data_IF_463339653632
#
_entry.id   IF_463339653632
#
_cell.length_a   1.000
_cell.length_b   1.000
_cell.length_c   1.000
_cell.angle_alpha   90.00
_cell.angle_beta   90.00
_cell.angle_gamma   90.00
#
_symmetry.space_group_name_H-M   'P 1'
#
loop_
_entity.id
_entity.type
_entity.pdbx_description
1 polymer ?
#
# COMPACT_ATOMS: atom_id res chain seq x y z
N UNK A 1 -47.56 -62.79 -29.95
CA UNK A 1 -46.44 -62.93 -31.30
C UNK A 1 -45.05 -62.80 -30.46
N UNK A 2 -44.37 -64.38 -30.35
CA UNK A 2 -43.10 -64.68 -30.18
C UNK A 2 -43.01 -64.59 -28.65
N UNK A 3 -42.70 -65.41 -27.64
CA UNK A 3 -41.91 -66.52 -26.81
C UNK A 3 -40.13 -66.28 -26.39
N UNK A 4 -40.25 -66.36 -25.50
CA UNK A 4 -38.76 -67.01 -24.89
C UNK A 4 -38.03 -65.90 -24.47
N UNK A 5 -36.65 -66.23 -23.90
CA UNK A 5 -36.91 -67.22 -22.27
C UNK A 5 -35.37 -67.29 -21.79
N UNK A 6 -35.24 -67.49 -20.58
CA UNK A 6 -34.06 -67.24 -20.14
C UNK A 6 -33.90 -67.20 -18.37
N UNK A 7 -34.41 -67.13 -17.45
CA UNK A 7 -34.05 -68.01 -16.68
C UNK A 7 -32.68 -68.25 -15.96
N UNK A 8 -33.30 -67.92 -14.09
CA UNK A 8 -32.70 -68.62 -13.37
C UNK A 8 -31.32 -68.56 -12.31
N UNK A 9 -31.66 -67.99 -11.41
CA UNK A 9 -31.37 -68.23 -9.55
C UNK A 9 -30.44 -69.24 -9.96
N UNK A 10 -29.29 -69.06 -8.88
CA UNK A 10 -28.89 -69.62 -7.59
C UNK A 10 -27.34 -69.41 -6.60
N UNK A 11 -27.72 -69.25 -5.59
CA UNK A 11 -26.77 -69.59 -4.47
C UNK A 11 -25.30 -69.85 -4.37
N UNK A 12 -24.91 -69.16 -3.44
CA UNK A 12 -23.81 -70.16 -2.41
C UNK A 12 -22.18 -69.89 -2.78
N UNK A 13 -21.54 -69.15 -1.07
CA UNK A 13 -20.69 -69.12 -0.63
C UNK A 13 -19.59 -70.83 -1.24
N UNK A 14 -18.26 -70.57 -1.48
CA UNK A 14 -17.60 -70.08 -0.82
C UNK A 14 -15.90 -69.78 -0.56
N UNK A 15 -14.94 -69.04 -0.41
CA UNK A 15 -13.93 -69.54 -0.23
C UNK A 15 -12.80 -69.14 1.22
N UNK A 16 -12.49 -69.32 2.14
CA UNK A 16 -11.67 -68.91 3.05
C UNK A 16 -10.05 -68.63 2.16
N UNK A 17 -9.33 -67.98 3.29
CA UNK A 17 -8.10 -68.50 3.34
C UNK A 17 -7.32 -66.78 4.25
N UNK A 18 -7.30 -66.85 5.25
CA UNK A 18 -6.07 -66.25 6.40
C UNK A 18 -5.03 -66.02 5.94
N UNK A 19 -4.28 -64.19 5.58
CA UNK A 19 -3.20 -64.24 6.58
C UNK A 19 -3.05 -63.05 7.38
N UNK A 20 -2.90 -63.10 8.31
CA UNK A 20 -2.23 -62.40 9.28
C UNK A 20 -0.87 -61.28 9.14
N UNK A 21 -1.37 -60.29 9.11
CA UNK A 21 0.09 -59.29 9.14
C UNK A 21 -0.49 -58.02 9.45
N UNK A 22 0.49 -57.93 10.98
CA UNK A 22 0.01 -56.45 11.85
C UNK A 22 -0.30 -55.08 11.01
N UNK A 23 -0.36 -54.09 11.56
CA UNK A 23 -0.92 -52.53 11.28
C UNK A 23 0.02 -51.72 11.77
N UNK A 24 1.21 -51.46 10.65
CA UNK A 24 2.10 -50.57 10.25
C UNK A 24 1.78 -49.28 10.40
N UNK A 25 1.99 -48.44 11.08
CA UNK A 25 1.78 -46.87 11.07
C UNK A 25 1.01 -45.53 10.74
N UNK A 26 -0.28 -45.93 11.26
CA UNK A 26 -1.07 -44.60 11.14
C UNK A 26 -0.79 -43.35 11.39
N UNK A 27 -0.13 -42.71 10.68
CA UNK A 27 0.96 -41.41 11.00
C UNK A 27 -0.53 -40.47 11.20
N UNK A 28 -0.71 -40.29 12.63
CA UNK A 28 -1.51 -39.02 12.76
C UNK A 28 -1.15 -37.52 12.75
N UNK A 29 -1.45 -36.85 11.41
CA UNK A 29 -1.24 -35.98 11.06
C UNK A 29 -1.33 -34.58 12.22
N UNK A 30 -1.24 -34.69 13.48
CA UNK A 30 -0.87 -33.50 14.49
C UNK A 30 -1.22 -32.14 13.89
N UNK A 31 -1.85 -31.69 13.79
CA UNK A 31 -2.81 -30.20 13.12
C UNK A 31 -1.65 -28.94 14.29
N UNK A 32 -0.37 -28.98 14.05
CA UNK A 32 0.39 -27.84 14.42
C UNK A 32 -0.35 -26.43 13.73
N UNK A 33 -1.51 -26.01 14.55
CA UNK A 33 -2.41 -25.15 14.27
C UNK A 33 -2.88 -24.35 15.66
N UNK A 34 -2.19 -24.63 16.83
CA UNK A 34 -2.68 -23.93 18.29
C UNK A 34 -1.78 -23.01 18.80
N UNK A 35 -0.27 -22.62 18.01
CA UNK A 35 0.66 -22.07 18.93
C UNK A 35 1.25 -20.34 18.30
N UNK A 36 0.18 -19.97 17.21
CA UNK A 36 0.34 -18.41 16.64
C UNK A 36 -0.55 -17.24 17.27
N UNK A 37 -1.81 -17.77 18.07
CA UNK A 37 -2.87 -17.01 18.27
C UNK A 37 -2.66 -15.70 19.82
N UNK A 38 -1.59 -16.07 20.06
CA UNK A 38 -1.80 -15.37 21.64
C UNK A 38 -0.84 -14.01 21.75
N UNK A 39 -0.49 -13.62 20.54
CA UNK A 39 0.40 -12.35 20.50
C UNK A 39 0.38 -11.26 20.47
N UNK A 40 -0.42 -11.11 19.42
CA UNK A 40 -1.46 -9.48 18.82
C UNK A 40 -2.93 -9.17 19.66
N UNK A 41 -3.36 -9.56 20.75
CA UNK A 41 -4.06 -8.97 21.87
C UNK A 41 -3.39 -8.09 22.95
N UNK A 42 -2.43 -7.52 22.95
CA UNK A 42 -1.68 -6.96 23.90
C UNK A 42 -1.85 -5.53 23.77
N UNK A 43 -1.86 -4.94 22.47
CA UNK A 43 -1.58 -3.69 21.87
C UNK A 43 -2.30 -2.57 22.08
N UNK A 44 -4.20 -2.83 21.77
CA UNK A 44 -5.17 -1.82 22.57
C UNK A 44 -5.05 -2.03 23.99
N UNK A 45 -4.51 -3.10 25.05
CA UNK A 45 -4.36 -3.08 26.07
C UNK A 45 -3.30 -2.96 26.93
N UNK A 46 -1.86 -1.91 25.73
CA UNK A 46 -1.35 -1.74 26.14
C UNK A 46 -0.64 -0.09 26.65
N UNK A 47 -1.72 0.51 26.86
CA UNK A 47 -2.02 1.85 27.85
C UNK A 47 -2.74 1.10 29.01
N UNK A 48 -3.85 0.26 29.26
CA UNK A 48 -4.44 -0.27 30.58
C UNK A 48 -3.55 -1.39 31.27
N UNK A 49 -3.42 -1.43 32.41
CA UNK A 49 -2.40 -2.16 32.99
C UNK A 49 -3.07 -3.53 33.25
N UNK A 50 -2.23 -4.71 33.10
CA UNK A 50 -3.12 -6.22 33.39
C UNK A 50 -3.93 -5.98 34.36
N UNK A 51 -3.41 -5.23 35.73
CA UNK A 51 -4.60 -5.03 36.86
C UNK A 51 -5.80 -4.71 36.90
N UNK A 52 -5.65 -3.18 36.29
CA UNK A 52 -6.63 -2.61 35.87
C UNK A 52 -7.58 -2.92 35.29
N UNK A 53 -7.42 -3.87 33.70
CA UNK A 53 -7.82 -4.93 32.99
C UNK A 53 -8.76 -5.97 33.77
N UNK A 54 -7.93 -6.70 34.67
CA UNK A 54 -8.63 -7.45 35.57
C UNK A 54 -9.88 -7.13 36.73
N UNK A 55 -9.04 -5.73 37.37
CA UNK A 55 -10.42 -5.41 37.85
C UNK A 55 -11.58 -4.44 37.52
N UNK A 56 -11.28 -4.29 35.97
CA UNK A 56 -12.48 -4.02 34.93
C UNK A 56 -13.46 -5.14 34.67
N UNK A 57 -12.69 -6.42 34.39
CA UNK A 57 -12.99 -7.76 33.96
C UNK A 57 -14.38 -8.14 35.45
N UNK A 58 -13.55 -7.82 36.60
CA UNK A 58 -14.10 -8.61 37.50
C UNK A 58 -15.61 -7.39 38.01
N UNK A 59 -15.17 -6.32 38.07
CA UNK A 59 -16.77 -5.56 38.10
C UNK A 59 -17.54 -5.86 37.51
N UNK A 60 -17.59 -6.06 35.88
CA UNK A 60 -18.77 -6.56 34.78
C UNK A 60 -18.81 -8.05 34.69
N UNK A 61 -17.89 -8.53 35.79
CA UNK A 61 -18.84 -9.85 36.15
C UNK A 61 -18.04 -10.73 35.09
N UNK A 62 -17.41 -10.18 34.34
CA UNK A 62 -16.64 -11.28 33.08
C UNK A 62 -17.98 -11.49 31.97
N UNK A 63 -18.55 -10.75 31.64
CA UNK A 63 -19.20 -10.54 30.60
C UNK A 63 -19.60 -9.64 29.89
N UNK A 64 -19.54 -9.36 28.38
CA UNK A 64 -20.03 -8.63 27.66
C UNK A 64 -20.92 -7.69 28.10
N UNK A 65 -20.92 -6.02 28.26
CA UNK A 65 -22.09 -5.15 29.18
C UNK A 65 -22.77 -4.82 27.95
N UNK A 66 -22.10 -5.28 26.15
CA UNK A 66 -23.76 -4.87 25.16
C UNK A 66 -24.28 -6.25 24.91
N UNK A 67 -24.02 -7.46 25.01
CA UNK A 67 -25.05 -8.75 24.40
C UNK A 67 -24.72 -9.18 25.81
N UNK A 68 -23.86 -9.38 26.76
CA UNK A 68 -24.60 -10.42 28.03
C UNK A 68 -23.71 -11.54 27.87
N UNK A 69 -22.89 -12.05 26.77
CA UNK A 69 -21.70 -13.00 26.98
C UNK A 69 -20.98 -13.21 27.82
N UNK A 70 -20.95 -14.33 27.95
CA UNK A 70 -19.72 -14.53 29.12
C UNK A 70 -18.35 -15.22 28.80
N UNK A 71 -17.52 -14.86 29.12
CA UNK A 71 -15.91 -14.89 29.07
C UNK A 71 -15.25 -16.17 29.40
N UNK A 72 -14.59 -16.57 29.42
CA UNK A 72 -14.24 -18.19 29.55
C UNK A 72 -13.98 -18.51 31.27
N UNK A 73 -13.94 -17.05 32.10
CA UNK A 73 -13.97 -17.28 33.33
C UNK A 73 -15.38 -17.53 33.98
N UNK A 74 -15.96 -17.87 33.35
CA UNK A 74 -17.55 -18.15 33.55
C UNK A 74 -18.24 -19.09 33.10
N UNK A 75 -17.38 -19.69 32.23
CA UNK A 75 -17.72 -21.06 31.30
C UNK A 75 -18.42 -20.24 30.31
N UNK A 76 -18.28 -19.41 29.65
CA UNK A 76 -18.72 -19.13 28.28
C UNK A 76 -17.28 -18.72 27.37
N UNK A 77 -17.44 -18.82 26.20
CA UNK A 77 -16.30 -19.21 24.91
C UNK A 77 -16.15 -17.58 24.82
N UNK A 78 -16.63 -16.13 25.06
CA UNK A 78 -16.40 -15.14 24.30
C UNK A 78 -15.10 -14.11 24.66
N UNK A 79 -14.21 -14.44 23.78
CA UNK A 79 -13.19 -13.36 24.33
C UNK A 79 -13.23 -12.15 24.28
N UNK A 80 -13.40 -11.54 25.59
CA UNK A 80 -13.20 -10.24 26.14
C UNK A 80 -12.55 -9.08 26.42
N UNK A 81 -12.58 -8.18 25.71
CA UNK A 81 -11.54 -6.84 25.73
C UNK A 81 -12.33 -5.68 26.97
N UNK A 82 -11.37 -5.08 27.24
CA UNK A 82 -11.45 -3.53 27.66
C UNK A 82 -11.37 -2.78 26.81
N UNK A 83 -12.38 -1.66 26.35
CA UNK A 83 -12.46 -0.63 25.70
C UNK A 83 -12.42 0.74 27.01
N UNK A 84 -12.32 1.75 26.22
CA UNK A 84 -12.30 3.23 26.50
C UNK A 84 -13.67 3.71 26.26
N UNK A 85 -14.37 4.17 27.03
CA UNK A 85 -16.04 4.72 26.57
C UNK A 85 -15.31 5.97 25.63
N UNK A 86 -14.52 6.71 26.71
CA UNK A 86 -14.21 8.07 25.83
C UNK A 86 -12.90 8.35 25.76
N UNK A 87 -12.55 8.30 24.46
CA UNK A 87 -10.67 8.45 24.31
C UNK A 87 -10.29 10.11 24.89
N UNK A 88 -10.85 11.09 25.54
CA UNK A 88 -10.10 11.93 26.37
C UNK A 88 -11.54 12.36 27.01
N UNK A 89 -11.60 12.26 28.18
CA UNK A 89 -12.74 12.26 29.40
C UNK A 89 -12.42 13.26 30.10
N UNK A 90 -13.27 14.36 30.15
CA UNK A 90 -13.44 15.57 30.72
C UNK A 90 -13.81 14.94 32.05
N UNK A 91 -12.81 14.86 33.19
CA UNK A 91 -13.30 15.18 34.42
C UNK A 91 -13.24 13.88 35.32
N UNK A 92 -12.40 12.63 34.69
CA UNK A 92 -12.26 11.38 34.92
C UNK A 92 -10.96 11.19 34.45
N UNK A 93 -9.77 10.51 34.84
CA UNK A 93 -8.98 9.52 34.35
C UNK A 93 -8.89 8.64 33.09
N UNK A 94 -8.41 8.67 31.74
CA UNK A 94 -8.54 8.21 30.30
C UNK A 94 -8.43 6.51 30.74
N UNK A 95 -7.55 6.10 31.56
CA UNK A 95 -7.43 4.94 32.11
C UNK A 95 -8.45 4.42 33.58
N UNK A 96 -9.04 5.55 33.72
CA UNK A 96 -9.84 5.25 35.60
C UNK A 96 -11.07 4.08 34.81
N UNK A 97 -11.45 3.60 36.16
CA UNK A 97 -12.20 2.08 36.07
C UNK A 97 -13.90 2.92 34.90
N UNK A 98 -14.02 3.97 35.22
CA UNK A 98 -15.10 4.80 34.97
C UNK A 98 -15.43 4.98 34.00
N UNK A 99 -14.29 5.33 32.73
CA UNK A 99 -14.12 5.38 31.70
C UNK A 99 -13.62 4.17 30.96
N UNK A 100 -14.01 3.35 31.22
CA UNK A 100 -13.48 1.43 30.83
C UNK A 100 -14.76 0.66 30.73
N UNK A 101 -14.97 -0.23 30.16
CA UNK A 101 -16.35 -1.35 29.87
C UNK A 101 -15.74 -2.43 29.03
N UNK A 102 -16.18 -3.79 29.38
CA UNK A 102 -15.86 -5.09 29.10
C UNK A 102 -17.02 -5.05 27.87
N UNK A 103 -16.17 -5.25 26.68
CA UNK A 103 -16.71 -5.79 25.97
C UNK A 103 -15.92 -6.90 25.07
N UNK A 104 -17.55 -7.99 24.53
CA UNK A 104 -16.72 -9.03 23.52
C UNK A 104 -16.32 -8.92 22.02
N UNK A 105 -15.57 -9.28 21.43
CA UNK A 105 -14.66 -8.84 20.36
C UNK A 105 -15.71 -8.53 18.85
N UNK A 106 -16.93 -8.80 19.40
CA UNK A 106 -18.13 -8.48 18.04
C UNK A 106 -18.72 -7.16 18.57
N UNK A 107 -18.64 -6.97 19.66
CA UNK A 107 -19.26 -6.33 20.17
C UNK A 107 -18.65 -4.77 20.03
N UNK A 108 -17.40 -5.28 20.31
CA UNK A 108 -15.94 -4.02 20.46
C UNK A 108 -15.70 -3.42 18.87
N UNK A 109 -15.89 -4.25 18.12
CA UNK A 109 -16.22 -4.75 16.54
C UNK A 109 -16.69 -3.57 16.01
N UNK A 110 -18.08 -4.14 16.29
CA UNK A 110 -19.48 -3.23 16.04
C UNK A 110 -19.55 -1.78 16.03
N UNK A 111 -19.10 -1.56 17.71
CA UNK A 111 -18.91 -0.46 18.12
C UNK A 111 -18.00 0.87 17.53
N UNK A 112 -16.62 0.41 17.09
CA UNK A 112 -15.92 1.14 16.13
C UNK A 112 -16.44 1.66 14.70
N UNK A 113 -17.08 0.15 14.62
CA UNK A 113 -17.64 0.76 13.14
C UNK A 113 -18.89 1.94 13.00
N UNK A 114 -18.95 2.41 14.69
CA UNK A 114 -19.86 3.74 14.17
C UNK A 114 -19.48 5.21 14.25
N UNK A 115 -18.29 4.87 14.11
CA UNK A 115 -17.54 6.19 13.74
C UNK A 115 -18.81 7.14 12.92
N UNK A 116 -18.94 8.43 13.53
CA UNK A 116 -20.10 9.12 12.81
C UNK A 116 -19.17 10.20 12.43
N UNK A 117 -20.17 11.35 11.38
CA UNK A 117 -19.69 12.38 10.49
C UNK A 117 -19.12 13.77 11.97
N UNK A 118 -20.28 13.34 12.74
CA UNK A 118 -19.79 14.38 13.74
C UNK A 118 -18.28 14.37 14.51
N UNK A 119 -18.05 13.27 14.27
CA UNK A 119 -16.86 12.61 14.89
C UNK A 119 -15.38 13.14 14.28
N UNK A 120 -15.50 13.56 12.86
CA UNK A 120 -14.74 13.95 11.99
C UNK A 120 -14.18 15.63 12.08
N UNK A 121 -12.61 15.42 12.29
CA UNK A 121 -12.04 16.83 12.48
C UNK A 121 -12.48 18.02 11.25
N UNK A 122 -12.94 17.38 10.56
CA UNK A 122 -13.03 18.19 9.13
C UNK A 122 -14.41 18.35 9.00
N UNK A 123 -14.67 19.16 8.36
CA UNK A 123 -16.39 19.09 7.16
C UNK A 123 -16.06 18.00 6.31
N UNK A 124 -16.99 17.00 6.24
CA UNK A 124 -17.70 15.80 5.85
C UNK A 124 -18.66 16.72 5.38
N UNK A 125 -19.01 16.20 3.88
CA UNK A 125 -20.10 16.24 3.35
C UNK A 125 -21.17 14.90 3.01
N UNK A 126 -22.37 15.02 2.19
CA UNK A 126 -22.91 13.95 2.80
C UNK A 126 -22.10 12.82 0.70
N UNK A 127 -21.67 13.86 0.02
CA UNK A 127 -20.84 13.40 -1.55
C UNK A 127 -19.89 12.67 -0.66
N UNK A 128 -18.97 13.19 0.06
CA UNK A 128 -17.80 12.49 0.86
C UNK A 128 -18.42 11.13 1.66
N UNK A 129 -19.02 10.88 2.54
CA UNK A 129 -19.78 9.62 3.39
C UNK A 129 -20.13 8.85 2.23
N UNK A 130 -20.52 8.93 0.67
CA UNK A 130 -20.98 7.78 -0.38
C UNK A 130 -19.36 7.13 -0.38
N UNK A 131 -18.73 7.88 0.05
CA UNK A 131 -17.02 7.24 -0.58
C UNK A 131 -16.75 6.60 0.80
N UNK A 132 -16.07 7.33 1.69
CA UNK A 132 -15.35 6.52 3.16
C UNK A 132 -16.63 5.87 3.62
N UNK A 133 -15.09 5.07 4.37
CA UNK A 133 -16.13 4.22 5.70
C UNK A 133 -15.52 4.74 6.67
N UNK A 134 -16.49 4.03 7.80
CA UNK A 134 -16.29 4.33 9.48
C UNK A 134 -14.73 4.75 9.69
N UNK A 135 -13.64 3.85 9.45
CA UNK A 135 -12.40 3.79 9.35
C UNK A 135 -11.72 4.74 8.77
N UNK A 136 -12.17 5.33 7.57
CA UNK A 136 -11.35 6.57 7.50
C UNK A 136 -11.45 7.91 8.15
N UNK A 137 -12.60 7.84 9.19
CA UNK A 137 -13.11 8.58 10.01
C UNK A 137 -11.98 8.82 11.78
N UNK A 138 -11.94 7.61 11.59
CA UNK A 138 -10.82 7.50 12.93
C UNK A 138 -9.27 7.51 12.16
N UNK A 139 -9.17 7.26 11.48
CA UNK A 139 -7.68 7.50 10.56
C UNK A 139 -7.72 9.47 10.55
N UNK A 140 -8.13 10.16 10.54
CA UNK A 140 -8.71 11.83 10.22
C UNK A 140 -8.56 11.86 12.07
N UNK A 141 -9.67 11.44 13.07
CA UNK A 141 -9.27 11.90 14.18
C UNK A 141 -8.04 11.89 14.52
N UNK A 142 -7.46 10.04 14.32
CA UNK A 142 -6.16 10.06 14.93
C UNK A 142 -5.20 10.93 14.53
N UNK A 143 -5.22 11.29 13.26
CA UNK A 143 -4.39 12.58 12.38
C UNK A 143 -5.16 13.97 13.04
N UNK A 144 -5.70 14.31 13.43
CA UNK A 144 -6.00 15.51 14.02
C UNK A 144 -5.23 15.60 15.54
N UNK A 145 -5.35 14.30 16.39
CA UNK A 145 -5.18 14.17 17.35
C UNK A 145 -3.50 14.34 18.03
N UNK A 146 -2.53 12.95 17.24
CA UNK A 146 -1.67 12.75 17.33
C UNK A 146 -0.53 13.48 15.86
N UNK A 147 -1.12 14.27 14.98
CA UNK A 147 -0.73 14.68 14.39
C UNK A 147 0.17 13.97 12.71
N UNK A 148 0.82 14.17 12.17
CA UNK A 148 1.76 13.20 11.20
C UNK A 148 2.24 11.72 11.59
N UNK A 149 1.94 10.75 10.90
CA UNK A 149 2.32 9.21 11.62
C UNK A 149 2.67 8.32 10.11
N UNK A 150 3.66 7.72 10.55
CA UNK A 150 3.64 6.56 9.43
C UNK A 150 2.54 5.50 9.61
N UNK A 151 2.29 4.69 8.32
CA UNK A 151 0.71 3.56 8.49
C UNK A 151 0.94 3.13 9.38
N UNK A 152 2.17 2.16 9.84
CA UNK A 152 2.25 1.14 11.29
C UNK A 152 1.32 1.78 12.26
N UNK A 153 2.05 3.03 12.81
CA UNK A 153 1.63 3.81 13.83
C UNK A 153 0.01 4.27 13.68
N UNK A 154 -0.40 4.16 12.88
CA UNK A 154 -1.70 5.03 12.50
C UNK A 154 -2.76 3.57 13.02
N UNK A 155 -2.00 2.19 12.25
CA UNK A 155 -2.88 1.09 12.06
C UNK A 155 -2.95 0.93 13.64
N UNK A 156 -2.01 0.60 14.34
CA UNK A 156 -1.68 0.40 15.91
C UNK A 156 -2.82 0.79 16.39
N UNK A 157 -3.29 2.05 15.91
CA UNK A 157 -4.24 3.15 16.90
C UNK A 157 -5.47 2.86 16.37
N UNK A 158 -5.67 2.70 15.58
CA UNK A 158 -7.10 2.38 15.01
C UNK A 158 -7.58 1.05 15.91
N UNK A 159 -9.18 1.23 15.42
CA UNK A 159 -9.79 0.18 16.15
C UNK A 159 -10.23 -1.09 15.75
N UNK A 160 -10.26 -0.70 14.44
CA UNK A 160 -10.29 -2.35 13.53
C UNK A 160 -9.31 -2.65 13.66
N UNK A 161 -8.85 -3.90 13.60
CA UNK A 161 -7.43 -4.34 13.01
C UNK A 161 -7.20 -4.77 11.32
N UNK A 162 -6.17 -3.39 11.18
CA UNK A 162 -6.04 -3.24 9.99
C UNK A 162 -4.79 -3.28 9.72
N UNK A 163 -4.76 -3.91 8.61
CA UNK A 163 -2.86 -4.10 7.74
C UNK A 163 -3.10 -2.41 7.64
N UNK A 164 -1.06 -2.33 7.75
CA UNK A 164 -0.71 -0.81 7.28
C UNK A 164 -0.65 -0.64 5.65
N UNK A 165 -0.55 -1.88 5.12
CA UNK A 165 -0.67 -2.04 3.71
C UNK A 165 -2.37 -1.61 3.64
N UNK A 166 -3.75 -1.85 4.39
CA UNK A 166 -4.76 -1.73 4.10
C UNK A 166 -4.73 0.06 4.97
N UNK A 167 -4.26 0.44 5.42
CA UNK A 167 -4.63 2.04 6.23
C UNK A 167 -3.88 2.98 5.10
N UNK A 168 -2.60 2.07 4.30
CA UNK A 168 -2.06 2.81 3.23
C UNK A 168 -3.27 3.06 2.19
N UNK A 169 -4.08 2.22 1.93
CA UNK A 169 -5.10 2.24 0.67
C UNK A 169 -6.18 3.26 1.39
N UNK A 170 -6.60 3.31 2.59
CA UNK A 170 -7.34 4.52 2.46
C UNK A 170 -7.14 5.36 2.46
N UNK A 171 -5.69 5.85 3.01
CA UNK A 171 -5.11 6.88 2.94
C UNK A 171 -4.69 7.71 1.44
N UNK A 172 -4.88 6.89 0.64
CA UNK A 172 -4.63 7.06 -0.78
C UNK A 172 -6.21 7.69 -0.94
N UNK A 173 -7.43 7.11 -0.26
CA UNK A 173 -8.78 7.41 -0.74
C UNK A 173 -9.08 8.84 0.31
N UNK A 174 -8.38 8.98 1.00
CA UNK A 174 -8.66 10.47 1.73
C UNK A 174 -7.84 11.46 1.41
N UNK A 175 -6.70 11.07 0.78
CA UNK A 175 -5.60 11.81 0.40
C UNK A 175 -6.17 12.16 -1.02
N UNK A 176 -7.07 11.94 -2.07
CA UNK A 176 -7.65 11.67 -3.36
C UNK A 176 -9.02 11.74 -3.26
N UNK A 177 -9.84 12.28 -2.46
CA UNK A 177 -11.13 12.58 -2.17
C UNK A 177 -11.72 13.44 -3.20
N UNK A 178 -11.10 14.64 -3.03
CA UNK A 178 -11.58 15.79 -4.03
C UNK A 178 -11.25 15.49 -5.55
N UNK A 179 -10.45 14.37 -6.11
CA UNK A 179 -10.43 13.84 -7.14
C UNK A 179 -11.54 12.58 -7.51
N UNK A 180 -12.16 12.60 -6.58
CA UNK A 180 -13.44 11.44 -6.34
C UNK A 180 -14.53 11.91 -6.51
N UNK A 181 -15.04 13.11 -5.47
CA UNK A 181 -15.95 13.90 -5.03
C UNK A 181 -16.04 14.78 -5.93
N UNK A 182 -17.03 15.45 -6.87
CA UNK A 182 -17.07 16.19 -7.45
C UNK A 182 -17.76 17.68 -6.59
N UNK A 183 -18.07 17.17 -5.36
CA UNK A 183 -18.30 18.79 -4.76
C UNK A 183 -17.09 19.14 -4.01
N UNK A 184 -15.76 18.34 -3.78
CA UNK A 184 -14.76 18.66 -2.90
C UNK A 184 -13.92 18.91 -3.65
N UNK A 185 -14.06 20.67 -3.50
CA UNK A 185 -12.47 21.11 -3.77
C UNK A 185 -11.65 21.21 -3.30
N UNK A 186 -11.26 20.64 -1.91
CA UNK A 186 -9.88 21.08 -0.95
C UNK A 186 -9.47 19.07 -0.96
N UNK A 187 -8.41 18.92 -1.11
CA UNK A 187 -7.77 17.66 -0.27
C UNK A 187 -7.91 17.76 1.15
N UNK A 188 -7.92 16.70 2.00
CA UNK A 188 -7.46 16.34 3.19
C UNK A 188 -6.43 16.07 4.13
N UNK A 189 -6.14 15.15 3.32
CA UNK A 189 -4.86 14.77 4.01
C UNK A 189 -4.00 14.35 2.62
N UNK A 190 -2.42 14.80 2.96
CA UNK A 190 -1.50 14.00 2.56
C UNK A 190 -0.45 13.20 2.87
N UNK A 191 0.50 13.07 2.22
CA UNK A 191 1.62 12.52 2.61
C UNK A 191 2.82 13.45 2.26
N UNK A 192 3.88 13.49 3.59
CA UNK A 192 5.18 14.17 3.09
C UNK A 192 6.16 13.13 2.04
N UNK A 193 6.82 13.98 1.70
CA UNK A 193 7.73 13.19 0.45
C UNK A 193 8.80 12.92 1.24
N UNK A 194 9.25 13.86 2.00
CA UNK A 194 10.96 13.61 2.94
C UNK A 194 10.36 12.09 4.03
N UNK A 195 9.81 12.42 5.10
CA UNK A 195 9.36 11.54 6.04
C UNK A 195 8.15 10.76 5.42
N UNK A 196 7.86 10.85 4.45
CA UNK A 196 7.02 9.23 4.60
C UNK A 196 5.56 9.33 5.42
N UNK A 197 5.40 10.48 6.22
CA UNK A 197 4.88 10.38 7.20
C UNK A 197 3.30 11.21 6.60
N UNK A 198 2.08 10.48 7.16
CA UNK A 198 0.78 10.76 6.59
C UNK A 198 0.11 11.37 7.58
N UNK A 199 -0.71 12.55 6.93
CA UNK A 199 -0.90 13.94 7.87
C UNK A 199 -2.22 14.81 7.31
N UNK A 200 -3.07 15.56 8.08
CA UNK A 200 -4.11 16.12 7.20
C UNK A 200 -3.11 17.74 6.26
N UNK A 201 -3.51 18.04 5.31
CA UNK A 201 -2.50 19.24 4.77
C UNK A 201 -2.00 20.20 5.15
N UNK A 202 -3.02 20.63 7.16
CA UNK A 202 -2.18 21.85 7.54
C UNK A 202 -1.30 21.84 8.37
N UNK A 203 -0.60 19.59 7.88
CA UNK A 203 0.60 19.72 9.01
C UNK A 203 1.39 18.89 8.23
N UNK A 204 1.51 18.77 6.84
CA UNK A 204 2.48 18.02 5.96
C UNK A 204 3.16 19.45 5.11
N UNK A 205 4.55 19.48 5.20
CA UNK A 205 5.43 20.22 5.09
C UNK A 205 5.72 20.19 3.27
N UNK A 206 6.05 18.83 2.58
CA UNK A 206 5.98 18.61 1.81
C UNK A 206 5.55 17.82 1.23
N UNK A 207 4.72 18.39 0.20
CA UNK A 207 3.57 17.43 -0.33
C UNK A 207 4.36 16.53 -1.41
N UNK A 208 3.37 15.08 -1.11
CA UNK A 208 3.35 14.34 -2.18
C UNK A 208 2.44 14.31 -3.55
N UNK A 209 1.49 14.57 -3.63
CA UNK A 209 0.77 15.05 -4.20
C UNK A 209 1.41 16.05 -5.89
N UNK A 210 1.34 15.65 -6.55
CA UNK A 210 1.98 16.33 -7.73
C UNK A 210 3.17 16.32 -7.94
N UNK A 211 3.65 15.02 -6.44
CA UNK A 211 5.70 15.49 -6.99
C UNK A 211 6.25 14.52 -8.00
N UNK A 212 7.15 14.55 -8.53
CA UNK A 212 7.72 13.52 -9.46
C UNK A 212 8.56 12.93 -8.40
N UNK A 213 8.65 11.78 -8.06
CA UNK A 213 9.65 10.60 -7.41
C UNK A 213 10.82 10.60 -7.99
N UNK A 214 12.48 10.83 -7.70
CA UNK A 214 13.64 10.52 -8.06
C UNK A 214 13.70 8.97 -7.90
N UNK A 215 12.93 8.31 -6.97
CA UNK A 215 13.03 6.66 -7.25
C UNK A 215 12.59 6.32 -8.64
N UNK A 216 13.48 5.91 -9.39
CA UNK A 216 12.85 4.69 -10.28
C UNK A 216 11.65 4.22 -10.51
N UNK A 217 11.45 3.44 -9.48
CA UNK A 217 10.43 2.18 -9.18
C UNK A 217 8.69 3.14 -8.25
N UNK A 218 9.05 3.87 -7.73
CA UNK A 218 8.23 5.39 -7.74
C UNK A 218 7.61 6.04 -8.89
N UNK A 219 8.69 6.13 -9.40
CA UNK A 219 8.33 6.56 -10.60
C UNK A 219 7.61 6.23 -11.67
N UNK A 220 8.13 5.08 -11.85
CA UNK A 220 7.09 3.72 -12.92
C UNK A 220 6.14 3.70 -12.11
N UNK A 221 5.73 3.43 -10.97
CA UNK A 221 4.59 2.74 -10.24
C UNK A 221 3.34 4.50 -10.28
N UNK A 222 4.08 5.58 -10.47
CA UNK A 222 3.12 6.88 -10.29
C UNK A 222 3.13 6.76 -11.89
N UNK A 223 3.33 6.27 -13.13
CA UNK A 223 3.48 6.55 -14.30
C UNK A 223 2.49 5.75 -14.48
N UNK A 224 2.29 4.51 -14.27
CA UNK A 224 1.51 3.21 -14.53
C UNK A 224 -0.18 3.56 -14.19
N UNK A 225 0.10 4.20 -12.59
CA UNK A 225 -1.20 4.27 -11.76
C UNK A 225 -2.07 5.60 -12.90
N UNK A 226 -1.37 6.42 -13.26
CA UNK A 226 -1.93 7.59 -13.43
C UNK A 226 -2.46 7.47 -15.05
N UNK A 227 -1.75 6.63 -15.91
CA UNK A 227 -2.30 5.87 -16.88
C UNK A 227 -3.52 5.18 -17.19
N UNK A 228 -3.27 4.11 -15.65
CA UNK A 228 -4.86 3.67 -15.30
C UNK A 228 -5.83 4.44 -15.35
N UNK A 229 -5.61 5.70 -14.84
CA UNK A 229 -6.97 6.26 -14.23
C UNK A 229 -7.51 7.35 -15.67
N UNK A 230 -6.42 7.89 -16.43
CA UNK A 230 -6.74 8.75 -17.65
C UNK A 230 -7.67 7.72 -18.35
N UNK A 231 -7.23 6.45 -18.76
CA UNK A 231 -7.79 5.41 -19.62
C UNK A 231 -9.18 4.69 -19.09
N UNK A 232 -9.58 5.04 -18.00
CA UNK A 232 -10.96 4.89 -17.56
C UNK A 232 -11.82 6.27 -17.58
N UNK A 233 -11.23 7.01 -17.48
CA UNK A 233 -11.77 8.67 -17.30
C UNK A 233 -11.73 8.81 -19.39
N UNK A 234 -11.12 7.99 -19.78
CA UNK A 234 -11.42 8.07 -21.44
C UNK A 234 -12.64 7.56 -22.03
N UNK A 235 -13.05 6.39 -20.60
CA UNK A 235 -13.85 5.84 -21.11
C UNK A 235 -13.35 4.44 -21.54
N UNK A 236 -12.60 4.09 -21.54
CA UNK A 236 -11.95 2.61 -21.59
C UNK A 236 -12.52 1.55 -20.75
N UNK A 237 -12.97 0.80 -21.11
CA UNK A 237 -13.41 -0.33 -19.83
C UNK A 237 -12.64 -1.07 -19.01
N UNK A 238 -12.61 -1.45 -17.77
CA UNK A 238 -11.61 -2.14 -17.56
C UNK A 238 -11.29 -3.01 -17.59
N UNK A 239 -11.79 -3.89 -18.43
CA UNK A 239 -11.11 -5.36 -18.57
C UNK A 239 -10.31 -5.13 -19.57
N UNK A 240 -10.45 -4.12 -20.94
CA UNK A 240 -9.54 -3.80 -21.79
C UNK A 240 -7.95 -3.24 -21.40
N UNK A 241 -8.13 -2.22 -19.98
CA UNK A 241 -7.05 -2.20 -19.02
C UNK A 241 -6.17 -2.95 -18.60
N UNK A 242 -6.95 -4.22 -18.14
CA UNK A 242 -6.56 -5.52 -17.81
C UNK A 242 -5.80 -6.13 -18.41
N UNK A 243 -6.29 -6.12 -19.63
CA UNK A 243 -5.58 -7.30 -21.04
C UNK A 243 -4.50 -6.22 -21.37
N UNK A 244 -4.51 -5.04 -21.33
CA UNK A 244 -3.25 -4.37 -21.73
C UNK A 244 -2.26 -4.17 -20.93
N UNK A 245 -2.33 -3.81 -19.72
CA UNK A 245 -1.26 -3.61 -19.03
C UNK A 245 -0.92 -5.30 -18.38
N UNK A 246 -1.38 -6.45 -18.37
CA UNK A 246 -1.19 -7.73 -17.69
C UNK A 246 -1.90 -7.47 -16.18
N UNK A 247 -2.55 -6.99 -15.72
CA UNK A 247 -3.04 -6.65 -14.73
C UNK A 247 -4.37 -7.25 -13.64
N UNK A 248 -4.41 -7.69 -12.30
CA UNK A 248 -5.62 -8.10 -12.23
C UNK A 248 -6.84 -7.12 -11.83
N UNK A 249 -7.97 -7.40 -11.88
CA UNK A 249 -9.04 -6.20 -11.74
C UNK A 249 -8.79 -5.89 -10.87
N UNK A 250 -8.43 -6.45 -9.24
CA UNK A 250 -8.08 -5.49 -8.13
C UNK A 250 -6.83 -4.33 -8.52
N UNK A 251 -6.07 -4.97 -8.80
CA UNK A 251 -4.65 -3.87 -9.14
C UNK A 251 -5.68 -2.71 -9.66
N UNK A 252 -6.25 -3.10 -10.81
CA UNK A 252 -6.53 -1.43 -11.76
C UNK A 252 -7.44 -0.42 -10.60
N UNK A 253 -8.23 -0.90 -9.51
CA UNK A 253 -8.68 -0.17 -8.50
C UNK A 253 -7.72 0.59 -7.81
N UNK A 254 -6.83 -0.23 -7.05
CA UNK A 254 -5.70 0.11 -6.26
C UNK A 254 -4.77 1.39 -6.92
N UNK A 255 -4.65 1.15 -8.42
CA UNK A 255 -3.66 1.79 -9.62
C UNK A 255 -4.80 3.11 -9.12
N UNK A 256 -6.11 3.09 -9.63
CA UNK A 256 -7.00 4.57 -9.82
C UNK A 256 -6.92 5.12 -8.29
N UNK A 257 -7.25 4.85 -7.44
CA UNK A 257 -6.98 5.52 -5.86
C UNK A 257 -5.74 5.90 -5.76
N UNK A 258 -5.07 5.47 -5.82
CA UNK A 258 -3.55 5.68 -5.77
C UNK A 258 -3.02 7.13 -6.92
N UNK A 259 -3.59 6.80 -8.23
CA UNK A 259 -3.31 8.23 -8.89
C UNK A 259 -4.40 9.57 -8.90
N UNK A 260 -5.47 9.26 -7.99
CA UNK A 260 -6.30 10.36 -7.67
C UNK A 260 -5.62 10.60 -6.77
N UNK A 261 -5.11 10.11 -5.55
CA UNK A 261 -4.66 10.69 -4.09
C UNK A 261 -3.16 11.38 -5.03
N UNK A 262 -2.35 10.73 -5.70
CA UNK A 262 -0.92 11.52 -5.78
C UNK A 262 -1.16 12.38 -7.45
N UNK A 263 -1.97 12.56 -8.16
CA UNK A 263 -2.32 13.72 -9.27
C UNK A 263 -1.50 13.45 -10.34
N UNK A 264 -0.87 12.60 -10.35
CA UNK A 264 0.53 12.40 -11.02
C UNK A 264 0.96 13.61 -12.17
N UNK A 265 2.20 14.21 -12.70
CA UNK A 265 1.68 15.40 -14.19
C UNK A 265 2.39 14.14 -14.74
N UNK A 266 1.92 13.30 -15.44
CA UNK A 266 1.78 12.58 -16.82
C UNK A 266 2.46 13.98 -17.82
N UNK A 267 1.91 14.79 -17.65
CA UNK A 267 2.20 15.45 -19.14
C UNK A 267 3.41 16.31 -19.01
N UNK A 268 4.12 16.38 -17.89
CA UNK A 268 5.83 16.65 -17.75
C UNK A 268 6.75 15.62 -18.28
N UNK A 269 5.98 14.39 -18.55
CA UNK A 269 6.76 13.40 -19.26
C UNK A 269 6.85 13.11 -20.97
N UNK A 270 5.78 14.46 -21.14
CA UNK A 270 5.56 14.47 -22.87
C UNK A 270 6.85 15.43 -23.04
N UNK A 271 8.17 14.66 -23.20
CA UNK A 271 9.33 14.82 -24.08
C UNK A 271 9.01 14.75 -25.58
N UNK A 272 8.76 15.27 -26.21
CA UNK A 272 9.39 15.70 -27.54
C UNK A 272 8.09 14.71 -28.66
N UNK A 273 6.92 14.13 -28.23
CA UNK A 273 6.03 13.80 -29.13
C UNK A 273 5.12 14.80 -29.60
N UNK A 274 5.55 15.91 -30.50
CA UNK A 274 4.85 16.82 -31.01
C UNK A 274 4.87 15.55 -32.40
N UNK A 275 4.26 15.41 -32.49
CA UNK A 275 4.54 13.72 -33.58
C UNK A 275 4.19 14.98 -35.02
N UNK A 276 5.46 14.83 -35.58
CA UNK A 276 5.86 15.51 -36.71
C UNK A 276 4.93 16.41 -37.41
N UNK A 277 4.30 17.31 -36.94
CA UNK A 277 3.86 17.94 -38.28
C UNK A 277 4.58 18.42 -39.20
N UNK A 278 5.16 17.52 -39.77
CA UNK A 278 5.17 17.91 -41.45
C UNK A 278 4.23 18.70 -41.56
N UNK A 279 4.66 19.89 -42.53
CA UNK A 279 4.11 20.63 -42.80
C UNK A 279 2.88 19.97 -43.79
N UNK A 280 1.81 20.31 -43.64
CA UNK A 280 0.89 19.68 -44.68
C UNK A 280 0.78 20.02 -45.89
N UNK A 281 1.55 19.66 -46.93
CA UNK A 281 1.64 20.00 -48.26
C UNK A 281 0.18 20.93 -48.67
N UNK A 282 0.07 21.88 -48.25
CA UNK A 282 -1.07 22.52 -48.73
C UNK A 282 -0.95 22.48 -50.33
N UNK A 283 -1.78 22.06 -51.07
CA UNK A 283 -1.74 22.13 -52.31
C UNK A 283 -3.04 22.95 -52.37
N UNK A 284 -2.82 24.09 -53.54
CA UNK A 284 -3.78 25.07 -54.35
C UNK A 284 -4.45 26.26 -53.62
N UNK A 285 -3.77 27.31 -54.28
CA UNK A 285 -4.70 28.61 -54.87
C UNK A 285 -4.82 29.34 -53.73
N UNK A 286 -4.46 30.50 -53.62
CA UNK A 286 -4.74 31.61 -54.96
C UNK A 286 -3.56 33.29 -54.77
N UNK A 287 -3.32 33.80 -55.60
CA UNK A 287 -2.23 34.91 -55.42
C UNK A 287 -3.01 36.19 -55.01
N UNK A 288 -2.07 36.96 -54.83
CA UNK A 288 -1.82 38.47 -54.74
C UNK A 288 -1.01 38.85 -53.75
N UNK A 289 0.30 39.77 -53.20
CA UNK A 289 0.54 40.88 -53.85
C UNK A 289 0.38 41.72 -52.34
N UNK A 290 1.93 42.24 -52.11
CA UNK A 290 3.17 43.24 -52.13
C UNK A 290 3.83 42.84 -50.91
N UNK A 291 4.97 43.77 -50.93
CA UNK A 291 6.42 43.85 -51.05
C UNK A 291 6.77 44.86 -49.30
N UNK A 292 7.83 44.30 -49.19
CA UNK A 292 8.68 45.20 -47.62
C UNK A 292 8.90 45.13 -46.29
N UNK A 293 9.87 44.19 -45.73
CA UNK A 293 11.33 45.01 -45.65
C UNK A 293 12.30 44.11 -45.16
N UNK A 294 13.42 44.71 -45.49
CA UNK A 294 15.04 43.60 -45.33
C UNK A 294 15.59 43.77 -44.12
N UNK A 295 16.35 43.11 -44.00
CA UNK A 295 17.76 43.24 -43.34
C UNK A 295 17.82 42.79 -41.79
N UNK A 296 18.17 41.32 -41.98
CA UNK A 296 19.71 40.84 -41.86
C UNK A 296 19.96 41.02 -40.18
N UNK A 297 20.88 40.55 -39.77
CA UNK A 297 21.61 39.08 -39.90
C UNK A 297 22.36 38.51 -38.18
N UNK A 298 23.22 37.84 -37.67
CA UNK A 298 23.47 37.50 -36.71
C UNK A 298 23.71 36.25 -35.73
N UNK A 299 24.44 35.55 -36.39
CA UNK A 299 24.82 34.09 -36.24
C UNK A 299 26.27 33.82 -35.14
N UNK A 300 25.74 33.48 -34.14
CA UNK A 300 27.13 32.26 -33.77
C UNK A 300 28.43 33.53 -32.95
N UNK A 301 28.93 33.30 -32.16
CA UNK A 301 30.45 32.92 -31.60
C UNK A 301 30.47 32.63 -30.50
N UNK A 302 31.60 31.71 -30.32
CA UNK A 302 32.14 30.75 -29.45
C UNK A 302 33.47 31.72 -29.81
N UNK A 303 34.00 31.68 -27.91
CA UNK A 303 35.46 31.94 -28.09
C UNK A 303 36.20 31.04 -27.00
N UNK A 304 37.24 30.35 -27.54
CA UNK A 304 38.27 29.71 -26.80
C UNK A 304 39.64 30.66 -26.45
N UNK A 305 39.69 30.51 -25.29
CA UNK A 305 41.46 31.04 -24.84
C UNK A 305 42.27 29.80 -24.12
N UNK A 306 43.34 29.60 -24.68
CA UNK A 306 44.37 28.95 -23.68
C UNK A 306 45.13 29.74 -23.01
N UNK A 307 45.29 28.47 -21.81
CA UNK A 307 47.05 28.46 -21.23
C UNK A 307 48.21 29.91 -21.34
N UNK A 308 48.65 30.23 -19.59
CA UNK A 308 50.09 29.47 -19.69
C UNK A 308 50.57 30.61 -17.89
N UNK A 309 50.75 29.31 -17.14
CA UNK A 309 51.51 29.41 -16.23
C UNK A 309 52.59 30.45 -15.60
N UNK A 310 53.20 30.34 -14.00
CA UNK A 310 53.79 29.51 -13.20
C UNK A 310 53.69 30.70 -12.05
N UNK A 311 53.62 30.16 -10.38
CA UNK A 311 54.28 29.56 -9.60
C UNK A 311 54.51 30.13 -8.04
N UNK A 312 54.52 29.01 -7.16
CA UNK A 312 54.63 29.43 -6.08
C UNK A 312 53.83 29.47 -4.95
N UNK A 313 53.39 28.44 -4.42
CA UNK A 313 54.01 28.44 -2.63
C UNK A 313 52.93 27.03 -1.64
N UNK A 314 53.31 25.29 -1.89
CA UNK A 314 53.46 24.25 -1.38
C UNK A 314 53.41 24.88 0.01
N UNK A 315 52.44 24.32 1.56
CA UNK A 315 52.75 22.74 1.64
C UNK A 315 51.91 21.67 2.29
N UNK A 316 51.93 20.37 1.97
CA UNK A 316 51.79 19.31 2.84
C UNK A 316 50.88 18.77 3.30
N UNK A 317 50.47 17.54 2.88
CA UNK A 317 49.45 16.82 3.50
C UNK A 317 50.13 16.23 4.72
N UNK A 318 49.41 15.66 5.61
CA UNK A 318 49.90 15.02 6.70
C UNK A 318 48.26 13.77 7.43
N UNK A 319 48.68 12.87 7.26
CA UNK A 319 47.59 11.39 7.32
C UNK A 319 48.17 11.11 8.98
N UNK A 320 47.05 10.82 9.67
CA UNK A 320 47.29 10.31 11.49
C UNK A 320 45.42 9.87 11.36
N UNK A 321 44.93 8.63 11.02
CA UNK A 321 44.92 7.36 11.69
C UNK A 321 43.74 7.54 13.35
N UNK A 322 43.33 7.04 13.60
CA UNK A 322 42.56 6.74 14.69
C UNK A 322 42.05 4.93 14.62
N UNK A 323 42.21 4.24 15.38
CA UNK A 323 42.48 2.96 15.45
C UNK A 323 41.92 1.97 15.38
N UNK A 324 42.16 0.91 14.33
CA UNK A 324 41.25 -0.58 14.40
C UNK A 324 41.56 -1.40 15.75
N UNK A 325 40.44 -2.24 16.06
CA UNK A 325 40.68 -3.64 16.38
C UNK A 325 39.90 -4.50 16.12
N UNK A 326 40.54 -5.56 15.45
CA UNK A 326 40.17 -6.51 14.31
C UNK A 326 39.51 -7.44 15.18
N UNK A 327 38.45 -8.62 14.54
CA UNK A 327 39.12 -9.98 14.06
C UNK A 327 37.73 -10.38 13.75
N UNK A 328 37.42 -11.78 12.65
CA UNK A 328 38.32 -11.83 11.80
C UNK A 328 37.39 -12.19 10.65
N UNK A 329 38.00 -12.37 9.61
CA UNK A 329 37.30 -12.83 7.97
C UNK A 329 37.32 -13.89 7.91
N UNK A 330 35.84 -14.86 7.59
CA UNK A 330 35.95 -16.09 6.96
C UNK A 330 35.40 -15.87 5.89
N UNK A 331 36.41 -16.16 4.55
CA UNK A 331 36.12 -16.35 3.49
C UNK A 331 35.13 -17.38 2.92
N UNK A 332 33.78 -16.94 2.61
CA UNK A 332 32.97 -17.25 2.63
C UNK A 332 32.66 -17.10 0.65
N UNK A 333 33.35 -17.90 -0.44
CA UNK A 333 32.97 -17.46 -1.28
C UNK A 333 30.95 -17.62 -1.55
N UNK A 334 30.42 -17.17 -1.41
CA UNK A 334 29.15 -16.83 -1.87
C UNK A 334 28.67 -17.56 -3.26
N UNK A 335 28.44 -19.26 -3.63
CA UNK A 335 27.83 -19.74 -4.39
C UNK A 335 26.43 -19.10 -4.71
N UNK A 336 26.67 -18.60 -6.18
CA UNK A 336 25.05 -18.17 -6.85
C UNK A 336 24.26 -19.28 -6.95
N UNK A 337 23.27 -19.43 -6.98
CA UNK A 337 22.42 -20.30 -7.12
C UNK A 337 22.03 -20.12 -8.46
N UNK A 338 21.47 -21.21 -9.12
CA UNK A 338 21.34 -21.14 -10.63
C UNK A 338 20.43 -20.30 -11.30
N UNK A 339 19.56 -19.94 -10.00
CA UNK A 339 18.58 -18.62 -10.49
C UNK A 339 19.51 -17.11 -10.83
N UNK A 340 20.45 -17.39 -9.92
CA UNK A 340 21.18 -16.32 -10.06
C UNK A 340 22.22 -15.41 -11.36
N UNK A 341 22.58 -17.27 -11.75
CA UNK A 341 23.62 -17.18 -12.53
C UNK A 341 23.04 -16.92 -14.16
N UNK A 342 21.29 -17.54 -14.44
CA UNK A 342 20.96 -17.18 -15.23
C UNK A 342 20.28 -15.85 -15.02
N UNK A 343 19.44 -15.22 -14.41
CA UNK A 343 19.64 -13.42 -14.40
C UNK A 343 20.40 -12.56 -14.36
N UNK A 344 22.44 -12.97 -14.47
CA UNK A 344 22.62 -12.26 -14.91
C UNK A 344 22.78 -12.53 -16.29
N UNK A 345 22.91 -13.69 -16.61
CA UNK A 345 22.92 -14.00 -18.63
C UNK A 345 21.58 -13.17 -19.38
N UNK A 346 20.33 -13.34 -18.85
CA UNK A 346 19.21 -12.63 -19.32
C UNK A 346 19.53 -11.21 -19.23
N UNK A 347 20.56 -10.50 -18.25
CA UNK A 347 20.61 -9.27 -18.27
C UNK A 347 21.82 -9.05 -19.11
N UNK A 348 22.95 -9.74 -19.41
CA UNK A 348 23.91 -9.72 -20.54
C UNK A 348 23.71 -9.42 -21.61
N UNK A 349 22.38 -10.53 -21.56
CA UNK A 349 21.87 -10.85 -23.12
C UNK A 349 21.20 -9.30 -23.59
N UNK A 350 20.34 -9.03 -22.70
CA UNK A 350 19.56 -7.88 -23.14
C UNK A 350 20.38 -6.29 -23.18
N UNK A 351 21.46 -5.84 -22.61
CA UNK A 351 22.42 -4.63 -22.61
C UNK A 351 22.81 -5.36 -24.17
N UNK A 352 23.41 -6.42 -24.54
CA UNK A 352 24.20 -6.75 -25.71
C UNK A 352 22.86 -6.22 -26.93
N UNK A 353 21.67 -6.50 -26.80
CA UNK A 353 20.51 -6.33 -27.66
C UNK A 353 20.42 -5.10 -27.86
N UNK A 354 20.57 -4.24 -26.87
CA UNK A 354 20.30 -2.84 -26.47
C UNK A 354 21.44 -1.97 -27.63
N UNK A 355 23.02 -2.32 -27.52
CA UNK A 355 23.93 -1.48 -28.08
C UNK A 355 24.12 -1.92 -29.24
N UNK A 356 23.47 -3.39 -29.86
CA UNK A 356 23.44 -3.31 -31.34
C UNK A 356 22.11 -2.19 -32.10
N UNK A 357 21.03 -2.26 -31.33
CA UNK A 357 20.38 -1.21 -31.52
C UNK A 357 20.19 0.03 -32.20
N UNK A 358 21.58 0.30 -30.71
CA UNK A 358 21.79 1.99 -30.63
C UNK A 358 23.42 2.19 -32.09
N UNK A 359 23.47 0.95 -32.63
CA UNK A 359 24.81 1.10 -33.58
C UNK A 359 24.27 1.06 -34.89
N UNK A 360 22.52 0.62 -35.03
CA UNK A 360 22.24 0.97 -36.70
C UNK A 360 21.28 1.87 -36.77
N UNK A 361 20.94 2.69 -35.89
CA UNK A 361 20.68 4.28 -35.66
C UNK A 361 21.80 5.01 -36.33
#
# INVERSE_FOLDING_TARGET
MTRADGHHEFSNESNEQTTTSEPDGAETRTSDSAASHGYDQDRENESVTAETRSEVLARDGHRCQVCGREGPERGGLATLHVHHIERDPVGVAENGLENLTTLCRSCHSWIHQQSTRADAPVTLTEADLSVLLPQDIEILRYLADEGPAQTGKIADSLTAELSPTTVRERLAVLMGLDNQVETRDRQIVDQDVQTGAWGLTGQIEHSARGHIPSDPQALIQRVEDEQVRRALERGCNRQTVMDVLDISRRTTFHKQKRARAYDFPLAAFRRSGDGGQHPAGSTAGERESDPSSADADGQQQLDTVDDETEDARQPDHVVSEEPSEQSPVEDGEATLGEDGTELREQLETAITALQRISAEL
#
